data_IF_979288556238
#
_entry.id   IF_979288556238
#
_cell.length_a   1.000
_cell.length_b   1.000
_cell.length_c   1.000
_cell.angle_alpha   90.00
_cell.angle_beta   90.00
_cell.angle_gamma   90.00
#
_symmetry.space_group_name_H-M   'P 1'
#
loop_
_entity.id
_entity.type
_entity.pdbx_description
1 polymer ?
#
# COMPACT_ATOMS: atom_id res chain seq x y z
N UNK A 1 -58.04 -11.72 -26.73
CA UNK A 1 -57.57 -10.33 -27.05
C UNK A 1 -55.94 -11.18 -26.35
N UNK A 2 -55.33 -11.83 -28.02
CA UNK A 2 -54.15 -11.71 -27.21
C UNK A 2 -53.24 -10.99 -28.03
N UNK A 3 -52.22 -10.05 -27.17
CA UNK A 3 -51.07 -9.03 -28.07
C UNK A 3 -49.75 -9.48 -28.03
N UNK A 4 -49.64 -10.42 -29.34
CA UNK A 4 -48.50 -10.94 -30.02
C UNK A 4 -47.44 -9.85 -30.06
N UNK A 5 -46.13 -9.37 -29.07
CA UNK A 5 -45.22 -8.76 -29.72
C UNK A 5 -44.28 -9.71 -30.65
N UNK A 6 -43.80 -8.66 -31.62
CA UNK A 6 -43.15 -9.18 -33.05
C UNK A 6 -41.77 -8.48 -32.35
N UNK A 7 -40.43 -8.74 -32.37
CA UNK A 7 -39.33 -8.28 -31.84
C UNK A 7 -38.86 -8.75 -33.28
N UNK A 8 -38.18 -7.40 -33.89
CA UNK A 8 -37.62 -7.07 -35.46
C UNK A 8 -36.08 -7.60 -34.98
N UNK A 9 -35.44 -8.40 -35.07
CA UNK A 9 -34.22 -8.43 -35.21
C UNK A 9 -33.36 -7.38 -36.36
N UNK A 10 -32.70 -6.53 -35.99
CA UNK A 10 -32.18 -5.80 -36.56
C UNK A 10 -30.29 -6.56 -36.91
N UNK A 11 -30.72 -6.75 -38.39
CA UNK A 11 -28.83 -7.35 -38.95
C UNK A 11 -27.87 -6.63 -38.78
N UNK A 12 -27.07 -6.47 -37.83
CA UNK A 12 -25.88 -5.82 -38.00
C UNK A 12 -24.92 -6.08 -38.75
N UNK A 13 -24.60 -5.19 -39.96
CA UNK A 13 -23.69 -5.19 -41.20
C UNK A 13 -21.81 -5.73 -40.71
N UNK A 14 -21.53 -6.63 -41.68
CA UNK A 14 -20.64 -7.36 -40.93
C UNK A 14 -19.42 -6.61 -41.60
N UNK A 15 -19.51 -5.25 -41.94
CA UNK A 15 -18.11 -4.39 -42.46
C UNK A 15 -18.20 -3.64 -41.70
N UNK A 16 -18.33 -2.99 -40.38
CA UNK A 16 -18.17 -2.21 -38.83
C UNK A 16 -17.43 -3.28 -38.29
N UNK A 17 -17.44 -4.30 -38.21
CA UNK A 17 -16.31 -5.14 -36.86
C UNK A 17 -15.04 -5.50 -37.28
N UNK A 18 -15.05 -5.33 -39.04
CA UNK A 18 -13.69 -5.89 -39.41
C UNK A 18 -12.89 -4.20 -39.47
N UNK A 19 -13.71 -3.03 -39.45
CA UNK A 19 -12.40 -1.50 -39.26
C UNK A 19 -12.23 -1.69 -37.85
N UNK A 20 -12.54 -2.10 -36.67
CA UNK A 20 -12.68 -1.61 -35.78
C UNK A 20 -11.44 -2.81 -35.61
N UNK A 21 -11.08 -4.52 -35.66
CA UNK A 21 -10.41 -5.12 -35.61
C UNK A 21 -9.21 -4.76 -36.26
N UNK A 22 -9.28 -3.84 -37.25
CA UNK A 22 -7.93 -3.84 -38.16
C UNK A 22 -7.37 -2.19 -37.54
N UNK A 23 -7.78 -1.07 -36.99
CA UNK A 23 -7.57 -0.27 -36.15
C UNK A 23 -6.89 -0.51 -34.96
N UNK A 24 -6.97 -1.29 -34.07
CA UNK A 24 -6.70 -2.03 -32.73
C UNK A 24 -4.92 -2.80 -33.48
N UNK A 25 -4.91 -3.27 -34.41
CA UNK A 25 -3.81 -3.90 -35.13
C UNK A 25 -2.63 -2.92 -35.50
N UNK A 26 -2.84 -2.00 -36.04
CA UNK A 26 -2.38 -1.19 -36.73
C UNK A 26 -2.00 0.28 -35.44
N UNK A 27 -2.62 0.22 -34.08
CA UNK A 27 -2.14 0.95 -33.10
C UNK A 27 -1.08 0.37 -32.04
N UNK A 28 -1.26 -1.82 -32.32
CA UNK A 28 -0.40 -2.24 -31.81
C UNK A 28 1.09 -2.15 -32.45
N UNK A 29 0.92 -2.03 -33.55
CA UNK A 29 2.26 -2.13 -34.39
C UNK A 29 3.27 -0.95 -34.38
N UNK A 30 2.53 -0.17 -33.95
CA UNK A 30 3.53 1.43 -33.67
C UNK A 30 3.48 1.64 -32.53
N UNK A 31 2.80 0.70 -31.22
CA UNK A 31 3.99 0.82 -30.02
C UNK A 31 4.91 0.13 -30.25
N UNK A 32 5.13 -1.10 -30.74
CA UNK A 32 6.31 -1.62 -30.85
C UNK A 32 8.17 -0.76 -31.60
N UNK A 33 7.76 0.19 -32.53
CA UNK A 33 8.29 0.78 -33.22
C UNK A 33 9.19 1.80 -32.50
N UNK A 34 8.51 2.42 -31.63
CA UNK A 34 8.73 3.61 -30.97
C UNK A 34 9.58 3.38 -30.04
N UNK A 35 10.24 2.11 -29.69
CA UNK A 35 11.17 2.37 -28.14
C UNK A 35 12.32 2.14 -28.64
N UNK A 36 13.07 2.47 -29.96
CA UNK A 36 14.03 1.87 -30.33
C UNK A 36 15.12 2.87 -30.84
N UNK A 37 14.44 4.10 -30.77
CA UNK A 37 15.16 5.62 -31.56
C UNK A 37 15.94 6.64 -30.27
N UNK A 38 15.05 6.04 -29.12
CA UNK A 38 15.43 7.38 -28.15
C UNK A 38 16.50 6.86 -27.65
N UNK A 39 17.08 5.90 -27.37
CA UNK A 39 18.14 4.76 -26.57
C UNK A 39 19.02 5.08 -27.20
N UNK A 40 19.29 5.57 -28.63
CA UNK A 40 20.45 5.89 -29.46
C UNK A 40 21.04 7.61 -29.31
N UNK A 41 19.61 7.78 -29.27
CA UNK A 41 20.24 9.49 -29.10
C UNK A 41 20.34 9.98 -27.79
N UNK A 42 20.14 9.29 -26.93
CA UNK A 42 20.42 9.46 -25.42
C UNK A 42 21.91 9.00 -25.39
N UNK A 43 22.17 7.43 -25.78
CA UNK A 43 23.51 7.26 -25.70
C UNK A 43 24.83 7.99 -26.46
N UNK A 44 24.44 8.32 -27.07
CA UNK A 44 25.43 9.78 -28.04
C UNK A 44 25.40 11.03 -27.40
N UNK A 45 24.33 11.46 -26.73
CA UNK A 45 24.22 12.26 -25.83
C UNK A 45 25.46 12.27 -25.08
N UNK A 46 24.88 11.01 -23.88
CA UNK A 46 25.94 10.98 -22.59
C UNK A 46 27.22 10.43 -23.30
N UNK A 47 27.69 9.90 -24.27
CA UNK A 47 29.27 9.85 -25.19
C UNK A 47 29.75 11.22 -25.04
N UNK A 48 28.64 11.82 -25.85
CA UNK A 48 29.21 13.40 -26.41
C UNK A 48 29.76 13.92 -24.87
N UNK A 49 28.36 14.18 -23.93
CA UNK A 49 28.93 14.16 -22.65
C UNK A 49 30.03 13.91 -21.76
N UNK A 50 30.47 12.79 -21.53
CA UNK A 50 31.55 11.90 -21.12
C UNK A 50 33.44 12.65 -21.64
N UNK A 51 32.86 12.51 -23.26
CA UNK A 51 34.14 13.56 -23.51
C UNK A 51 34.60 14.68 -23.38
N UNK A 52 33.41 15.68 -22.76
CA UNK A 52 33.50 16.96 -22.74
C UNK A 52 33.69 16.55 -20.86
N UNK A 53 33.85 15.68 -20.21
CA UNK A 53 34.42 15.78 -18.62
C UNK A 53 35.80 15.14 -18.71
N UNK A 54 36.20 14.42 -19.49
CA UNK A 54 37.02 13.71 -19.63
C UNK A 54 38.11 14.92 -20.39
N UNK A 55 38.00 15.94 -21.17
CA UNK A 55 38.35 17.29 -21.40
C UNK A 55 38.78 18.08 -20.69
N UNK A 56 38.61 18.30 -19.46
CA UNK A 56 38.28 19.37 -18.41
C UNK A 56 38.76 18.91 -17.27
N UNK A 57 39.47 17.69 -16.91
CA UNK A 57 40.10 16.94 -15.84
C UNK A 57 41.88 17.77 -15.72
N UNK A 58 42.15 18.03 -14.52
CA UNK A 58 43.63 18.45 -14.56
C UNK A 58 44.52 17.41 -14.36
N UNK A 59 45.42 17.10 -15.31
CA UNK A 59 46.08 16.31 -14.89
C UNK A 59 47.50 16.45 -13.50
N UNK A 60 46.35 15.67 -12.36
CA UNK A 60 47.57 15.59 -11.37
C UNK A 60 47.06 14.22 -10.25
N UNK A 61 46.48 12.92 -10.89
CA UNK A 61 46.40 11.65 -10.04
C UNK A 61 46.90 10.33 -10.59
N UNK A 62 47.79 9.74 -11.11
CA UNK A 62 48.58 8.71 -11.22
C UNK A 62 49.26 8.03 -10.56
N UNK A 63 49.96 8.10 -9.44
CA UNK A 63 51.30 7.61 -8.47
C UNK A 63 50.69 6.96 -6.97
N UNK A 64 49.20 6.84 -7.24
CA UNK A 64 49.01 6.41 -5.74
C UNK A 64 48.26 4.58 -5.94
N UNK A 65 48.67 3.51 -7.32
CA UNK A 65 47.55 2.30 -7.39
C UNK A 65 48.37 1.55 -6.99
N UNK A 66 49.44 1.71 -6.63
CA UNK A 66 50.40 0.67 -6.41
C UNK A 66 50.48 -0.22 -5.19
N UNK A 67 50.11 0.51 -4.40
CA UNK A 67 50.87 0.55 -2.86
C UNK A 67 49.51 -0.59 -1.75
N UNK A 68 48.54 -0.96 -2.58
CA UNK A 68 47.49 -1.14 -1.80
C UNK A 68 46.85 -2.47 -2.00
N UNK A 69 47.19 -2.86 -2.97
CA UNK A 69 47.03 -4.59 -3.17
C UNK A 69 47.57 -5.70 -2.07
N UNK A 70 48.47 -5.45 -1.57
CA UNK A 70 49.01 -6.14 -0.44
C UNK A 70 48.41 -6.25 0.82
N UNK A 71 47.46 -5.68 1.59
CA UNK A 71 47.34 -5.38 2.67
C UNK A 71 45.93 -5.87 2.96
N UNK A 72 45.28 -6.26 1.79
CA UNK A 72 43.94 -7.03 2.33
C UNK A 72 43.97 -8.33 2.32
N UNK A 73 44.96 -9.00 2.00
CA UNK A 73 45.14 -10.86 2.50
C UNK A 73 45.34 -10.87 3.75
N UNK A 74 45.70 -10.21 4.54
CA UNK A 74 46.04 -9.95 6.09
C UNK A 74 45.07 -10.87 6.95
N UNK A 75 43.54 -9.39 6.62
CA UNK A 75 42.78 -9.48 7.81
C UNK A 75 41.12 -10.15 7.58
N UNK A 76 41.09 -11.27 6.42
CA UNK A 76 40.22 -12.45 6.24
C UNK A 76 40.29 -13.46 7.45
N UNK A 77 41.52 -14.13 7.23
CA UNK A 77 41.76 -15.44 8.21
C UNK A 77 41.69 -15.30 9.77
N UNK A 78 41.97 -13.77 9.97
CA UNK A 78 41.49 -13.10 11.82
C UNK A 78 39.55 -12.90 11.88
N UNK A 79 38.83 -13.18 11.32
CA UNK A 79 37.94 -12.58 11.34
C UNK A 79 37.22 -13.90 11.50
N UNK A 80 37.38 -15.01 10.55
CA UNK A 80 37.38 -16.57 10.55
C UNK A 80 37.84 -17.37 11.82
N UNK A 81 38.85 -17.05 12.12
CA UNK A 81 39.02 -17.33 13.67
C UNK A 81 38.42 -16.78 15.12
N UNK A 82 38.01 -15.78 14.64
CA UNK A 82 36.77 -14.77 15.93
C UNK A 82 35.67 -15.27 15.83
N UNK A 83 34.92 -16.12 15.21
CA UNK A 83 33.98 -16.75 14.89
C UNK A 83 33.78 -17.62 14.69
N UNK A 84 35.18 -18.85 15.10
CA UNK A 84 34.82 -20.22 14.80
C UNK A 84 34.83 -20.10 16.98
N UNK A 85 35.37 -19.67 17.32
CA UNK A 85 35.23 -19.46 19.17
C UNK A 85 34.47 -19.16 19.68
N UNK A 86 33.56 -18.31 19.28
CA UNK A 86 32.20 -17.39 19.98
C UNK A 86 30.97 -18.79 20.02
N UNK A 87 31.52 -19.90 19.07
CA UNK A 87 30.22 -20.80 18.71
C UNK A 87 30.59 -21.95 20.10
N UNK A 88 31.42 -21.85 20.37
CA UNK A 88 31.94 -23.38 20.99
C UNK A 88 31.48 -22.41 23.02
N UNK A 89 31.45 -22.16 23.26
CA UNK A 89 30.77 -21.31 24.42
C UNK A 89 29.29 -20.72 24.68
N UNK A 90 28.29 -21.72 24.17
CA UNK A 90 26.80 -21.49 24.59
C UNK A 90 26.30 -23.01 24.36
N UNK A 91 26.59 -23.76 25.45
CA UNK A 91 25.55 -24.79 26.08
C UNK A 91 26.37 -24.83 27.70
N UNK A 92 25.23 -24.01 28.46
CA UNK A 92 25.45 -24.14 29.41
C UNK A 92 23.98 -23.62 29.80
N UNK A 93 22.73 -24.35 30.44
CA UNK A 93 21.76 -24.28 30.91
C UNK A 93 21.69 -23.09 32.29
N UNK A 94 20.84 -22.94 32.72
CA UNK A 94 20.11 -22.89 34.01
C UNK A 94 18.85 -23.28 34.04
N UNK A 95 18.82 -23.99 35.21
CA UNK A 95 17.77 -24.71 36.21
C UNK A 95 16.78 -23.64 36.93
N UNK A 96 15.28 -24.18 36.95
CA UNK A 96 13.87 -23.66 37.33
C UNK A 96 14.33 -23.34 39.01
N UNK A 97 14.10 -22.45 39.62
CA UNK A 97 14.20 -22.25 41.13
C UNK A 97 12.55 -20.93 41.08
N UNK A 98 12.00 -21.69 42.03
CA UNK A 98 10.44 -21.40 42.45
C UNK A 98 10.61 -21.00 44.06
N UNK A 99 10.23 -19.74 44.41
CA UNK A 99 9.51 -18.90 45.46
C UNK A 99 8.78 -18.38 45.11
N UNK A 100 7.06 -18.37 45.85
CA UNK A 100 6.52 -18.43 46.80
C UNK A 100 7.12 -17.06 47.69
N UNK A 101 5.82 -16.69 48.18
CA UNK A 101 5.97 -15.24 49.50
C UNK A 101 6.17 -14.12 48.91
N UNK A 102 5.02 -12.73 49.18
CA UNK A 102 4.22 -13.26 50.99
C UNK A 102 3.44 -11.73 50.17
N UNK A 103 2.34 -11.77 51.29
CA UNK A 103 1.13 -11.05 51.93
C UNK A 103 1.58 -9.43 52.47
N UNK A 104 0.88 -8.70 52.28
CA UNK A 104 1.65 -7.53 53.05
C UNK A 104 0.21 -6.17 53.04
N UNK A 105 -0.51 -6.64 54.34
CA UNK A 105 -1.38 -5.20 54.30
C UNK A 105 -0.92 -3.95 54.54
N UNK A 106 -1.80 -3.05 54.21
CA UNK A 106 -1.33 -1.55 55.08
C UNK A 106 -2.55 -0.83 54.16
N UNK A 107 -3.84 -0.94 55.16
CA UNK A 107 -3.95 0.42 56.51
C UNK A 107 -4.40 2.06 55.79
N UNK A 108 -6.07 2.24 55.69
CA UNK A 108 -6.22 2.85 56.73
C UNK A 108 -5.78 4.37 56.71
N UNK A 109 -6.04 5.65 56.24
CA UNK A 109 -6.01 6.92 57.04
C UNK A 109 -7.16 7.60 56.76
N UNK A 110 -7.78 8.16 57.65
CA UNK A 110 -9.08 8.53 57.47
C UNK A 110 -8.80 10.09 58.24
N UNK A 111 -9.27 11.11 57.82
CA UNK A 111 -9.04 12.32 57.85
C UNK A 111 -11.10 13.26 58.22
N UNK A 112 -11.45 13.30 59.38
CA UNK A 112 -12.51 13.70 59.45
C UNK A 112 -12.13 15.00 60.16
N UNK A 113 -12.18 16.25 59.48
CA UNK A 113 -12.11 17.39 59.88
C UNK A 113 -13.08 18.16 60.59
N UNK A 114 -13.29 18.18 61.99
CA UNK A 114 -14.54 18.58 62.05
C UNK A 114 -13.87 20.39 61.97
N UNK A 115 -15.08 20.83 61.61
CA UNK A 115 -14.88 22.75 61.90
C UNK A 115 -16.30 22.96 62.59
N UNK A 116 -16.04 24.01 63.82
CA UNK A 116 -16.85 24.33 64.62
C UNK A 116 -18.31 25.03 64.63
N UNK A 117 -19.33 24.88 64.75
CA UNK A 117 -20.08 26.18 65.12
C UNK A 117 -19.80 26.96 65.94
N UNK A 118 -19.95 28.07 65.28
CA UNK A 118 -20.07 29.43 66.07
C UNK A 118 -20.98 30.08 65.55
N UNK A 119 -22.31 30.39 67.08
CA UNK A 119 -23.29 30.63 66.40
C UNK A 119 -22.48 32.17 66.97
N UNK A 120 -22.98 33.43 65.72
CA UNK A 120 -22.92 34.77 66.50
C UNK A 120 -24.01 35.23 65.61
N UNK A 121 -24.54 35.48 66.55
CA UNK A 121 -26.01 36.56 66.69
C UNK A 121 -25.16 37.66 66.18
N UNK A 122 -25.79 38.63 64.98
CA UNK A 122 -25.74 40.15 64.94
C UNK A 122 -26.42 41.01 63.81
N UNK A 123 -27.84 41.71 64.03
CA UNK A 123 -28.24 42.76 63.06
C UNK A 123 -28.34 42.77 61.65
N UNK A 124 -29.58 42.72 61.33
CA UNK A 124 -29.83 43.52 59.80
C UNK A 124 -29.74 44.62 59.95
N UNK A 125 -29.19 44.67 58.53
CA UNK A 125 -28.80 46.43 58.11
C UNK A 125 -29.39 45.94 56.33
N UNK A 126 -30.27 46.44 56.06
CA UNK A 126 -31.18 46.61 54.56
C UNK A 126 -30.07 47.01 53.86
N UNK A 127 -29.21 46.59 52.93
CA UNK A 127 -28.58 47.36 52.14
C UNK A 127 -28.13 45.98 51.11
N UNK A 128 -29.17 44.69 50.81
CA UNK A 128 -28.49 43.36 50.19
C UNK A 128 -28.68 43.64 48.68
N UNK A 129 -29.12 43.85 47.96
CA UNK A 129 -29.24 44.23 46.35
C UNK A 129 -28.22 44.21 45.37
N UNK A 130 -26.59 44.74 45.84
CA UNK A 130 -25.99 44.64 44.86
C UNK A 130 -24.78 43.54 44.89
N UNK A 131 -24.57 42.52 46.09
CA UNK A 131 -23.33 41.46 46.02
C UNK A 131 -23.79 40.44 45.14
N UNK A 132 -24.77 40.12 44.79
CA UNK A 132 -25.28 38.79 43.71
C UNK A 132 -24.67 38.79 42.31
N UNK A 133 -24.32 40.38 41.77
CA UNK A 133 -23.83 40.36 40.19
C UNK A 133 -22.57 40.06 40.44
N UNK A 134 -22.08 40.39 41.34
CA UNK A 134 -20.15 40.08 41.18
C UNK A 134 -20.20 38.37 41.54
N UNK A 135 -20.34 37.73 42.05
CA UNK A 135 -20.47 36.17 41.94
C UNK A 135 -20.74 35.49 40.97
N UNK A 136 -21.72 35.87 39.86
CA UNK A 136 -22.45 35.26 39.05
C UNK A 136 -21.23 35.45 37.76
N UNK A 137 -20.43 36.51 38.16
CA UNK A 137 -19.54 36.83 37.00
C UNK A 137 -18.06 36.10 37.18
N UNK A 138 -17.98 35.57 38.52
CA UNK A 138 -16.60 35.33 39.13
C UNK A 138 -17.08 33.39 38.39
N UNK A 139 -18.24 32.64 38.88
CA UNK A 139 -18.47 31.98 38.55
C UNK A 139 -18.29 31.49 36.72
N UNK A 140 -18.91 32.36 36.12
CA UNK A 140 -18.56 32.00 34.07
C UNK A 140 -17.62 32.71 33.95
N UNK A 141 -16.40 33.58 34.57
CA UNK A 141 -15.18 33.41 33.97
C UNK A 141 -14.49 32.10 34.06
N UNK A 142 -14.69 31.47 35.65
CA UNK A 142 -14.12 30.12 35.77
C UNK A 142 -14.23 29.24 34.88
N UNK A 143 -15.97 28.56 34.53
CA UNK A 143 -16.25 28.06 33.41
C UNK A 143 -15.42 28.24 32.23
N UNK A 144 -15.21 29.24 32.03
CA UNK A 144 -14.97 29.29 30.31
C UNK A 144 -13.35 29.36 30.26
N UNK A 145 -12.77 29.63 31.18
CA UNK A 145 -11.09 29.40 31.98
C UNK A 145 -11.03 27.59 31.60
N UNK A 146 -11.80 27.14 32.24
CA UNK A 146 -11.93 25.51 32.25
C UNK A 146 -11.82 25.04 30.93
N UNK A 147 -12.76 25.32 30.11
CA UNK A 147 -12.87 25.28 28.67
C UNK A 147 -12.17 25.00 27.83
N UNK A 148 -11.40 26.82 28.01
CA UNK A 148 -10.31 26.64 27.29
C UNK A 148 -9.11 25.93 27.10
N UNK A 149 -8.82 25.80 28.83
CA UNK A 149 -7.91 24.70 28.89
C UNK A 149 -7.99 23.13 28.03
N UNK A 150 -9.59 22.88 28.42
CA UNK A 150 -9.81 21.36 27.68
C UNK A 150 -9.69 21.75 26.14
N UNK A 151 -10.11 22.65 25.87
CA UNK A 151 -9.89 22.77 24.01
C UNK A 151 -8.42 22.91 23.65
N UNK A 152 -7.29 23.71 24.53
CA UNK A 152 -6.14 23.51 24.66
C UNK A 152 -5.56 22.00 24.06
N UNK A 153 -5.88 20.83 25.54
CA UNK A 153 -5.54 19.66 25.87
C UNK A 153 -6.01 19.12 24.42
N UNK A 154 -7.51 18.99 23.99
CA UNK A 154 -7.75 18.73 23.07
C UNK A 154 -7.36 18.45 21.66
N UNK A 155 -6.60 20.10 21.63
CA UNK A 155 -6.21 20.26 20.38
C UNK A 155 -4.81 19.68 20.59
N UNK A 156 -4.33 19.67 21.33
CA UNK A 156 -2.37 18.82 21.83
C UNK A 156 -2.69 17.47 21.78
N UNK A 157 -3.79 16.65 22.24
CA UNK A 157 -3.80 15.58 22.10
C UNK A 157 -4.93 14.95 20.41
N UNK A 158 -5.15 15.46 20.07
CA UNK A 158 -5.79 15.19 19.16
C UNK A 158 -7.07 14.55 18.87
N UNK A 159 -7.84 14.73 20.20
CA UNK A 159 -8.79 13.98 20.22
C UNK A 159 -10.12 14.42 20.19
N UNK A 160 -10.92 14.10 18.49
CA UNK A 160 -11.99 14.30 18.02
C UNK A 160 -12.89 14.55 19.35
N UNK A 161 -13.31 13.19 19.92
CA UNK A 161 -14.25 13.48 21.09
C UNK A 161 -14.13 14.44 22.01
N UNK A 162 -12.88 14.97 22.52
CA UNK A 162 -13.06 15.57 23.31
C UNK A 162 -12.75 16.88 23.25
N UNK A 163 -12.66 17.09 21.64
CA UNK A 163 -12.62 18.61 21.29
C UNK A 163 -14.24 18.49 20.81
N UNK A 164 -15.09 17.76 20.68
CA UNK A 164 -16.78 17.99 20.03
C UNK A 164 -17.30 18.09 21.53
N UNK A 165 -16.92 17.59 22.80
CA UNK A 165 -17.48 17.61 24.01
C UNK A 165 -17.21 19.02 24.67
N UNK A 166 -15.66 19.37 24.68
CA UNK A 166 -15.43 20.67 24.88
C UNK A 166 -15.75 22.21 24.08
N UNK A 167 -16.20 21.55 22.77
CA UNK A 167 -17.14 23.14 22.05
C UNK A 167 -18.56 22.78 22.54
N UNK A 168 -19.56 22.00 22.40
CA UNK A 168 -20.38 21.77 23.08
C UNK A 168 -20.57 22.05 24.48
N UNK A 169 -19.93 22.35 25.49
CA UNK A 169 -19.38 22.87 26.76
C UNK A 169 -19.29 24.40 26.48
N UNK A 170 -18.71 25.00 25.49
CA UNK A 170 -18.32 26.26 25.45
C UNK A 170 -19.89 27.21 24.52
N UNK A 171 -20.48 26.09 24.12
CA UNK A 171 -22.04 27.01 23.53
C UNK A 171 -22.83 27.03 24.71
N UNK A 172 -22.73 26.27 25.71
CA UNK A 172 -23.92 26.07 26.90
C UNK A 172 -23.51 27.37 27.62
N UNK A 173 -21.88 27.91 27.74
CA UNK A 173 -21.51 28.82 28.95
C UNK A 173 -21.64 30.29 27.81
N UNK A 174 -22.22 30.10 26.37
CA UNK A 174 -22.34 31.24 26.07
C UNK A 174 -20.82 31.64 25.08
N UNK A 175 -19.78 31.21 25.03
CA UNK A 175 -18.62 31.68 24.34
C UNK A 175 -18.85 31.82 22.87
N UNK A 176 -18.30 33.14 22.60
CA UNK A 176 -18.24 33.94 21.39
C UNK A 176 -17.94 33.00 20.49
N UNK A 177 -18.36 32.96 19.19
CA UNK A 177 -17.89 31.96 18.01
C UNK A 177 -16.61 32.45 17.50
N UNK A 178 -16.14 33.35 17.52
CA UNK A 178 -14.95 34.07 17.44
C UNK A 178 -13.94 34.09 18.11
N UNK A 179 -14.12 33.24 19.51
CA UNK A 179 -12.85 33.26 20.18
C UNK A 179 -12.01 31.98 19.50
N UNK A 180 -10.53 32.83 19.81
CA UNK A 180 -9.52 31.94 18.84
C UNK A 180 -9.18 30.22 19.21
N UNK A 181 -9.34 30.10 20.29
CA UNK A 181 -9.88 28.34 21.19
C UNK A 181 -10.56 27.74 20.06
N UNK A 182 -11.84 28.09 19.91
CA UNK A 182 -13.05 27.75 19.40
C UNK A 182 -12.48 27.53 17.91
N UNK A 183 -12.17 28.27 17.08
CA UNK A 183 -12.25 28.25 15.59
C UNK A 183 -10.76 27.30 15.61
N UNK A 184 -9.64 27.48 16.16
CA UNK A 184 -8.44 26.51 16.46
C UNK A 184 -9.38 24.96 16.40
N UNK A 185 -10.03 24.51 17.42
CA UNK A 185 -10.92 23.67 17.94
C UNK A 185 -11.53 22.74 16.94
N UNK A 186 -12.32 23.74 16.01
CA UNK A 186 -12.44 23.57 15.21
C UNK A 186 -12.21 23.01 13.62
N UNK A 187 -11.53 23.85 13.51
CA UNK A 187 -10.68 23.55 11.95
C UNK A 187 -9.74 22.05 12.70
N UNK A 188 -9.49 22.27 13.58
CA UNK A 188 -8.77 20.39 13.98
C UNK A 188 -9.47 19.44 14.07
N UNK A 189 -10.87 19.81 13.91
CA UNK A 189 -12.06 18.67 14.34
C UNK A 189 -12.07 18.25 12.55
N UNK A 190 -12.59 19.22 12.05
CA UNK A 190 -12.47 18.98 10.33
C UNK A 190 -11.47 18.76 9.78
N UNK A 191 -9.71 18.91 9.81
CA UNK A 191 -8.55 18.29 9.63
C UNK A 191 -8.47 16.91 9.75
N UNK A 192 -8.79 16.65 11.10
CA UNK A 192 -8.74 15.29 11.50
C UNK A 192 -9.96 14.28 11.06
N UNK A 193 -11.12 14.89 10.75
CA UNK A 193 -11.97 14.18 9.92
C UNK A 193 -11.97 13.91 8.59
N UNK A 194 -11.20 14.75 8.46
CA UNK A 194 -10.64 14.66 6.31
C UNK A 194 -9.39 13.70 6.62
N UNK A 195 -8.21 13.64 7.34
CA UNK A 195 -7.87 12.77 7.52
C UNK A 195 -7.51 11.28 7.52
N UNK A 196 -8.63 11.16 8.56
CA UNK A 196 -9.72 9.94 8.64
C UNK A 196 -10.11 9.29 7.71
N UNK A 197 -11.01 10.44 6.96
CA UNK A 197 -11.65 9.82 5.30
C UNK A 197 -10.17 9.54 4.79
N UNK A 198 -9.39 9.79 4.41
CA UNK A 198 -8.22 9.64 3.53
C UNK A 198 -8.08 8.45 4.04
N UNK A 199 -7.44 8.41 5.13
CA UNK A 199 -6.99 7.24 5.64
C UNK A 199 -8.25 6.01 5.09
N UNK A 200 -9.36 6.04 5.68
CA UNK A 200 -10.41 4.85 5.24
C UNK A 200 -10.18 4.77 3.77
N UNK A 201 -10.46 5.68 2.68
CA UNK A 201 -10.19 5.67 0.96
C UNK A 201 -8.61 5.02 0.61
N UNK A 202 -7.77 5.21 1.25
CA UNK A 202 -6.37 4.58 1.13
C UNK A 202 -6.47 3.41 1.58
N UNK A 203 -7.19 2.60 2.79
CA UNK A 203 -8.07 1.42 3.02
C UNK A 203 -8.41 0.45 2.24
N UNK A 204 -9.58 1.17 1.45
CA UNK A 204 -10.90 0.79 0.34
C UNK A 204 -9.93 0.72 -0.94
N UNK A 205 -9.10 1.18 -1.46
CA UNK A 205 -7.88 1.18 -2.26
C UNK A 205 -8.49 1.55 -3.67
N UNK A 206 -9.67 2.78 -3.43
CA UNK A 206 -10.11 3.61 -4.06
C UNK A 206 -9.47 4.55 -4.31
N UNK A 207 -8.60 4.47 -6.12
CA UNK A 207 -7.82 5.41 -6.36
C UNK A 207 -8.83 6.85 -6.91
N UNK A 208 -9.72 6.72 -7.20
CA UNK A 208 -10.91 7.96 -7.18
C UNK A 208 -11.55 8.30 -5.92
N UNK A 209 -11.49 7.77 -5.00
CA UNK A 209 -11.66 8.05 -3.61
C UNK A 209 -10.42 8.71 -3.35
N UNK A 210 -9.95 8.62 -2.79
CA UNK A 210 -8.44 8.86 -3.02
C UNK A 210 -7.89 9.93 -3.76
N UNK A 211 -7.99 10.53 -4.61
CA UNK A 211 -7.90 11.46 -5.35
C UNK A 211 -9.25 12.46 -5.08
N UNK A 212 -10.02 12.38 -4.66
CA UNK A 212 -11.42 13.55 -4.26
C UNK A 212 -11.00 13.75 -2.71
N UNK A 213 -10.12 13.00 -2.06
CA UNK A 213 -9.96 13.39 -0.32
C UNK A 213 -8.62 14.02 -0.43
N UNK A 214 -7.23 13.83 -1.09
CA UNK A 214 -6.72 14.92 -1.48
C UNK A 214 -6.75 15.70 -2.10
N UNK A 215 -7.43 15.87 -3.42
CA UNK A 215 -8.16 17.05 -3.62
C UNK A 215 -8.98 18.18 -2.37
N UNK A 216 -10.00 17.45 -1.57
CA UNK A 216 -10.31 18.67 -0.54
C UNK A 216 -9.18 18.83 0.82
N UNK A 217 -8.26 17.68 0.63
CA UNK A 217 -7.53 17.87 1.94
C UNK A 217 -6.15 20.00 1.60
N UNK A 218 -6.23 19.15 -0.08
CA UNK A 218 -5.38 20.49 -0.31
C UNK A 218 -6.05 21.59 -0.67
N UNK A 219 -7.50 21.66 -0.78
CA UNK A 219 -8.19 23.17 -0.82
C UNK A 219 -8.33 23.80 0.21
N UNK A 220 -8.63 22.50 1.61
CA UNK A 220 -8.79 23.28 3.46
C UNK A 220 -6.99 23.83 3.64
N UNK A 221 -6.15 23.28 2.99
CA UNK A 221 -4.99 23.58 3.60
C UNK A 221 -4.80 24.83 2.55
N UNK A 222 -5.15 24.95 1.84
CA UNK A 222 -5.12 26.42 0.93
C UNK A 222 -5.89 27.91 1.58
N UNK A 223 -7.06 27.29 2.38
CA UNK A 223 -7.77 27.88 3.31
C UNK A 223 -7.12 28.30 4.88
N UNK A 224 -6.49 27.28 4.99
CA UNK A 224 -5.59 27.40 6.31
C UNK A 224 -4.44 28.41 6.51
N UNK A 225 -3.84 27.93 5.30
CA UNK A 225 -2.65 28.96 4.99
C UNK A 225 -3.06 30.34 4.76
N UNK A 226 -3.90 30.78 4.07
CA UNK A 226 -4.65 32.00 3.77
C UNK A 226 -4.90 32.63 5.23
N UNK A 227 -5.26 32.40 6.33
CA UNK A 227 -5.90 32.64 7.67
C UNK A 227 -4.68 32.63 8.47
N UNK A 228 -3.36 32.40 8.47
CA UNK A 228 -2.53 32.19 9.18
C UNK A 228 -1.19 33.33 8.83
N UNK A 229 -1.47 34.45 8.41
CA UNK A 229 -0.59 35.15 7.61
C UNK A 229 0.60 35.70 7.99
N UNK A 230 1.03 34.97 9.90
CA UNK A 230 2.60 34.35 9.84
C UNK A 230 3.31 33.40 8.99
N UNK A 231 2.31 32.95 8.53
CA UNK A 231 3.06 31.11 8.06
C UNK A 231 3.64 31.81 6.28
N UNK A 232 3.30 32.64 5.85
CA UNK A 232 3.93 33.11 5.01
C UNK A 232 5.23 33.91 4.60
N UNK A 233 5.66 34.08 5.56
CA UNK A 233 6.49 35.11 5.36
C UNK A 233 8.09 34.51 5.59
N UNK A 234 8.00 33.44 5.93
CA UNK A 234 8.81 32.69 6.23
C UNK A 234 9.42 31.29 6.18
N UNK A 235 8.74 30.29 5.61
CA UNK A 235 8.20 28.92 5.08
C UNK A 235 8.60 29.12 3.20
N UNK A 236 9.14 29.11 2.67
CA UNK A 236 9.02 29.41 1.36
C UNK A 236 8.54 27.92 0.76
N UNK A 237 6.95 27.74 1.13
CA UNK A 237 6.25 26.65 0.68
C UNK A 237 6.48 26.50 -0.80
N UNK A 238 7.45 26.76 -1.96
CA UNK A 238 8.18 26.61 -3.00
C UNK A 238 8.14 25.00 -3.20
N UNK A 239 7.73 25.01 -4.33
CA UNK A 239 8.23 23.90 -4.95
C UNK A 239 9.41 22.78 -4.43
N UNK A 240 10.42 23.78 -4.05
CA UNK A 240 11.73 23.36 -3.65
C UNK A 240 11.82 22.40 -2.15
N UNK A 241 10.92 22.89 -1.17
CA UNK A 241 10.75 22.33 -0.29
C UNK A 241 9.99 20.57 -0.52
N UNK A 242 8.42 20.44 -1.79
CA UNK A 242 8.83 19.51 -1.92
C UNK A 242 9.76 18.45 -2.96
N UNK A 243 10.69 18.99 -3.92
CA UNK A 243 11.55 18.66 -4.47
C UNK A 243 12.72 18.31 -3.52
N UNK A 244 13.21 19.32 -2.43
CA UNK A 244 14.04 18.43 -1.32
C UNK A 244 13.73 17.42 -0.54
N UNK A 245 12.11 17.50 0.07
CA UNK A 245 12.03 15.87 0.56
C UNK A 245 11.88 15.10 -0.32
N UNK A 246 11.27 14.67 -1.38
CA UNK A 246 11.83 13.88 -2.42
C UNK A 246 12.96 13.39 -2.76
N UNK A 247 13.75 14.20 -2.28
CA UNK A 247 15.08 13.52 -2.51
C UNK A 247 15.94 12.78 -1.21
N UNK A 248 15.47 13.36 -0.14
CA UNK A 248 15.75 12.76 1.04
C UNK A 248 16.07 11.27 1.23
N UNK A 249 17.13 10.73 1.66
CA UNK A 249 16.87 9.16 1.61
C UNK A 249 16.56 8.84 3.47
N UNK A 250 15.82 7.90 3.32
CA UNK A 250 15.01 7.51 4.50
C UNK A 250 15.55 7.57 5.33
N UNK A 251 16.41 8.78 6.35
CA UNK A 251 17.21 8.81 7.60
C UNK A 251 17.84 10.31 7.61
N UNK A 252 17.51 11.21 6.93
CA UNK A 252 18.39 12.07 6.53
C UNK A 252 17.51 12.84 7.69
N UNK A 253 18.49 13.18 9.21
CA UNK A 253 17.76 14.30 10.10
C UNK A 253 17.65 15.64 9.50
N UNK A 254 15.94 16.38 9.94
CA UNK A 254 16.35 17.60 9.96
C UNK A 254 16.66 18.70 10.74
N UNK A 255 17.31 20.08 10.27
CA UNK A 255 17.66 21.19 11.58
C UNK A 255 16.68 21.38 12.18
N UNK A 256 16.26 21.42 13.43
CA UNK A 256 15.07 22.27 14.30
C UNK A 256 15.70 23.13 14.81
N UNK A 257 15.07 24.27 14.08
CA UNK A 257 15.05 25.21 14.22
C UNK A 257 14.32 25.91 15.70
N UNK A 258 15.26 26.56 16.55
CA UNK A 258 13.93 26.57 17.43
C UNK A 258 13.07 27.91 17.61
N UNK A 259 11.88 28.02 17.22
CA UNK A 259 11.20 28.89 17.66
C UNK A 259 9.74 28.68 18.89
N UNK A 260 9.12 29.78 18.67
CA UNK A 260 8.26 30.09 20.04
C UNK A 260 6.83 28.93 19.93
N UNK A 261 6.70 28.35 21.11
CA UNK A 261 5.89 27.04 21.15
C UNK A 261 4.49 26.86 20.67
N UNK A 262 4.17 27.66 20.65
CA UNK A 262 2.69 28.13 19.94
C UNK A 262 2.72 27.99 18.68
N UNK A 263 3.58 28.43 17.61
CA UNK A 263 3.44 27.90 16.14
C UNK A 263 3.92 26.42 15.76
N UNK A 264 4.65 25.84 16.83
CA UNK A 264 5.40 24.52 16.67
C UNK A 264 3.81 23.23 16.42
N UNK A 265 2.86 23.32 17.51
CA UNK A 265 1.53 22.46 17.47
C UNK A 265 0.99 22.70 15.78
N UNK A 266 0.80 23.89 15.28
CA UNK A 266 0.14 24.34 13.97
C UNK A 266 1.06 23.79 12.81
N UNK A 267 2.32 24.15 13.01
CA UNK A 267 3.62 23.29 11.89
C UNK A 267 3.29 21.55 11.98
N UNK A 268 3.47 21.34 13.10
CA UNK A 268 3.75 19.65 13.31
C UNK A 268 2.42 19.15 12.52
N UNK A 269 0.88 19.70 12.92
CA UNK A 269 -0.13 19.32 12.30
C UNK A 269 -0.06 19.54 10.84
N UNK A 270 0.09 20.90 10.07
CA UNK A 270 0.03 21.14 9.01
C UNK A 270 1.09 19.86 8.35
N UNK A 271 2.28 19.73 8.81
CA UNK A 271 3.74 18.51 8.47
C UNK A 271 2.75 17.36 8.10
N UNK A 272 2.08 17.02 9.67
CA UNK A 272 1.49 15.41 9.65
C UNK A 272 0.16 15.53 8.32
N UNK A 273 -0.51 16.75 7.80
CA UNK A 273 -1.52 16.46 6.77
C UNK A 273 -0.63 16.30 5.76
N UNK A 274 0.60 16.83 5.43
CA UNK A 274 1.05 16.63 4.11
C UNK A 274 1.80 15.54 4.22
N UNK A 275 2.46 14.80 4.98
CA UNK A 275 2.91 13.64 5.09
C UNK A 275 1.77 12.68 4.35
N UNK A 276 0.26 12.82 5.40
CA UNK A 276 -0.59 12.17 4.97
C UNK A 276 -1.20 12.16 2.88
N UNK A 277 -0.97 13.47 2.75
CA UNK A 277 -1.14 13.55 1.38
C UNK A 277 -0.09 13.05 0.32
N UNK A 278 1.02 13.22 1.30
CA UNK A 278 2.29 12.58 0.30
C UNK A 278 2.09 10.64 0.60
N UNK A 279 1.61 10.73 1.19
CA UNK A 279 1.62 8.89 0.95
C UNK A 279 0.31 8.51 0.59
N UNK A 280 -0.55 8.76 0.37
CA UNK A 280 -2.05 8.88 -0.71
C UNK A 280 -1.32 9.06 -1.64
N UNK A 281 -0.74 9.91 -2.37
CA UNK A 281 -0.26 10.53 -3.79
C UNK A 281 0.03 9.48 -3.80
N UNK A 282 1.47 8.95 -3.42
CA UNK A 282 2.23 7.45 -3.56
C UNK A 282 1.39 6.08 -3.94
N UNK A 283 0.68 5.96 -3.14
CA UNK A 283 -0.35 4.72 -3.17
C UNK A 283 -1.39 5.02 -4.15
N UNK A 284 -1.81 6.39 -4.38
CA UNK A 284 -2.17 6.66 -6.09
C UNK A 284 -1.90 6.35 -7.12
N UNK A 285 -0.75 6.30 -7.11
CA UNK A 285 0.19 6.37 -8.27
C UNK A 285 0.48 5.14 -8.39
N UNK A 286 1.04 4.14 -7.48
CA UNK A 286 1.25 2.96 -7.23
C UNK A 286 -0.21 2.10 -7.96
N UNK A 287 -1.76 2.05 -7.77
CA UNK A 287 -2.71 1.40 -8.02
C UNK A 287 -2.34 2.80 -9.54
N UNK A 288 -2.34 3.72 -10.21
CA UNK A 288 -2.85 3.73 -10.84
C UNK A 288 -1.83 2.92 -12.45
N UNK A 289 -0.46 2.93 -11.89
CA UNK A 289 0.37 1.86 -12.43
C UNK A 289 -0.17 0.61 -12.54
N UNK A 290 -0.61 -0.58 -11.31
CA UNK A 290 -1.19 -1.31 -11.91
C UNK A 290 -2.33 -1.14 -12.66
N UNK A 291 -3.60 -0.76 -12.69
CA UNK A 291 -4.70 0.10 -13.61
C UNK A 291 -3.57 -0.23 -14.57
N UNK A 292 -3.10 0.81 -14.64
CA UNK A 292 -2.83 0.98 -16.15
C UNK A 292 -1.88 -0.37 -16.86
N UNK A 293 -1.05 -1.15 -16.67
CA UNK A 293 -0.17 -2.44 -16.75
C UNK A 293 -1.86 -3.42 -16.80
N UNK A 294 -2.67 -3.52 -15.84
CA UNK A 294 -4.09 -4.31 -16.04
C UNK A 294 -4.39 -4.26 -17.52
N UNK A 295 -4.50 -3.04 -17.73
CA UNK A 295 -5.57 -2.37 -19.46
C UNK A 295 -4.33 -3.28 -20.06
N UNK A 296 -3.13 -2.90 -20.30
CA UNK A 296 -2.01 -2.67 -21.41
C UNK A 296 -2.05 -4.45 -21.54
N UNK A 297 -1.94 -5.42 -20.32
CA UNK A 297 -1.89 -6.86 -20.22
C UNK A 297 -3.00 -7.41 -20.74
N UNK A 298 -4.28 -6.72 -20.30
CA UNK A 298 -5.30 -7.67 -21.07
C UNK A 298 -6.19 -7.39 -22.33
N UNK A 299 -5.27 -6.25 -22.84
CA UNK A 299 -5.33 -6.06 -24.86
C UNK A 299 -4.62 -6.90 -25.23
N UNK A 300 -3.48 -7.69 -24.96
CA UNK A 300 -2.21 -7.97 -25.26
C UNK A 300 -2.29 -9.34 -24.75
N UNK A 301 -3.15 -10.44 -23.83
CA UNK A 301 -3.31 -11.79 -23.51
C UNK A 301 -4.47 -11.50 -22.83
N UNK A 302 -4.91 -12.17 -24.10
CA UNK A 302 -6.63 -12.64 -24.19
C UNK A 302 -6.94 -14.22 -24.47
N UNK A 303 -7.86 -14.71 -24.39
CA UNK A 303 -8.04 -15.77 -24.67
C UNK A 303 -7.74 -16.67 -25.87
N UNK A 304 -7.87 -15.92 -26.68
CA UNK A 304 -6.89 -16.47 -28.50
C UNK A 304 -5.52 -16.29 -28.56
N UNK A 305 -4.85 -14.92 -27.59
CA UNK A 305 -3.47 -15.42 -27.56
C UNK A 305 -3.08 -17.16 -26.59
N UNK A 306 -3.58 -17.14 -25.37
CA UNK A 306 -3.73 -18.76 -25.04
C UNK A 306 -3.63 -19.68 -26.07
N UNK A 307 -5.01 -19.80 -26.64
CA UNK A 307 -5.65 -20.64 -27.04
C UNK A 307 -4.41 -20.64 -28.56
N UNK A 308 -3.70 -19.76 -29.08
CA UNK A 308 -2.79 -20.18 -29.68
C UNK A 308 -1.47 -20.46 -29.44
N UNK A 309 -0.91 -20.38 -28.11
CA UNK A 309 0.15 -20.88 -27.30
C UNK A 309 -0.60 -22.65 -27.21
N UNK A 310 -1.36 -23.01 -26.97
CA UNK A 310 -1.77 -24.09 -26.61
C UNK A 310 -1.79 -24.98 -27.81
N UNK A 311 -1.96 -24.43 -29.44
CA UNK A 311 -2.23 -25.03 -30.45
C UNK A 311 -0.48 -25.76 -30.70
N UNK A 312 0.46 -25.27 -29.63
CA UNK A 312 1.83 -25.95 -30.16
C UNK A 312 2.04 -27.33 -30.04
N UNK A 313 1.60 -28.24 -30.85
CA UNK A 313 1.98 -30.34 -30.11
C UNK A 313 3.62 -30.08 -29.24
N UNK A 314 4.59 -29.18 -30.55
CA UNK A 314 5.94 -29.17 -30.10
C UNK A 314 6.33 -27.71 -30.23
N UNK A 315 6.46 -27.17 -29.30
CA UNK A 315 6.78 -25.64 -29.25
C UNK A 315 8.08 -25.19 -29.47
N UNK A 316 8.38 -24.00 -30.44
CA UNK A 316 9.58 -23.93 -30.91
C UNK A 316 10.54 -23.18 -29.10
N UNK A 317 11.81 -23.62 -29.04
CA UNK A 317 12.41 -23.81 -27.92
C UNK A 317 12.54 -22.42 -27.49
N UNK A 318 12.19 -21.24 -27.62
CA UNK A 318 12.00 -19.83 -27.68
C UNK A 318 10.66 -19.52 -27.17
N UNK A 319 9.30 -20.06 -27.48
CA UNK A 319 8.40 -19.99 -26.48
C UNK A 319 8.04 -20.34 -25.32
N UNK A 320 8.72 -21.71 -25.10
CA UNK A 320 8.72 -22.42 -24.21
C UNK A 320 9.33 -21.80 -23.20
N UNK A 321 10.68 -21.53 -23.23
CA UNK A 321 11.33 -20.78 -22.70
C UNK A 321 10.84 -19.07 -22.07
N UNK A 322 10.53 -18.42 -23.12
CA UNK A 322 8.90 -17.37 -22.29
C UNK A 322 7.89 -18.04 -21.31
N UNK A 323 7.88 -19.08 -21.94
CA UNK A 323 6.28 -19.64 -21.33
C UNK A 323 6.70 -20.15 -19.65
N UNK A 324 8.08 -20.50 -19.55
CA UNK A 324 8.24 -21.04 -18.53
C UNK A 324 8.55 -20.17 -17.37
N UNK A 325 9.29 -18.87 -17.77
CA UNK A 325 9.69 -17.66 -17.03
C UNK A 325 8.44 -17.06 -16.87
N UNK A 326 7.49 -17.31 -17.30
CA UNK A 326 5.96 -16.32 -17.07
C UNK A 326 5.41 -17.38 -16.26
N UNK A 327 5.10 -18.48 -16.31
CA UNK A 327 4.82 -19.55 -15.13
C UNK A 327 5.21 -19.39 -13.95
N UNK A 328 6.76 -19.34 -14.36
CA UNK A 328 7.77 -19.12 -12.87
C UNK A 328 7.12 -17.61 -11.63
N UNK A 329 7.17 -16.84 -12.66
CA UNK A 329 6.06 -15.57 -11.72
C UNK A 329 5.28 -15.87 -11.34
N UNK A 330 3.98 -16.55 -11.61
CA UNK A 330 2.54 -17.47 -11.27
C UNK A 330 3.00 -18.22 -10.20
N UNK A 331 4.33 -18.61 -9.59
CA UNK A 331 4.20 -19.53 -9.02
C UNK A 331 4.03 -20.63 -9.22
N UNK A 332 4.28 -21.26 -10.22
CA UNK A 332 5.12 -22.73 -10.89
C UNK A 332 6.46 -23.15 -10.50
N UNK A 333 6.89 -23.92 -10.29
CA UNK A 333 8.18 -24.56 -10.32
C UNK A 333 8.83 -24.61 -11.81
N UNK A 334 10.15 -24.12 -11.38
CA UNK A 334 11.07 -24.42 -13.31
C UNK A 334 10.64 -25.94 -13.48
N UNK A 335 10.68 -26.55 -12.65
CA UNK A 335 11.22 -28.35 -12.85
C UNK A 335 9.97 -28.57 -13.58
N UNK A 336 8.21 -28.26 -13.04
CA UNK A 336 7.57 -28.63 -13.48
C UNK A 336 6.95 -27.92 -14.82
N UNK A 337 7.86 -27.06 -15.14
CA UNK A 337 7.42 -26.18 -16.71
C UNK A 337 8.34 -26.58 -17.31
N UNK A 338 9.60 -27.18 -16.84
CA UNK A 338 10.22 -28.17 -18.11
C UNK A 338 9.90 -29.02 -19.37
N UNK A 339 8.35 -29.07 -18.75
CA UNK A 339 7.33 -29.87 -18.92
C UNK A 339 6.81 -29.43 -19.82
N UNK A 340 6.52 -29.64 -21.28
CA UNK A 340 5.34 -28.52 -22.08
C UNK A 340 4.30 -28.53 -22.09
N UNK A 341 3.72 -30.03 -21.78
CA UNK A 341 2.43 -30.73 -21.41
C UNK A 341 1.52 -30.40 -20.24
N UNK A 342 2.93 -29.83 -19.53
CA UNK A 342 2.33 -29.17 -17.79
C UNK A 342 1.72 -27.69 -17.95
N UNK A 343 2.97 -27.02 -18.71
CA UNK A 343 2.13 -25.19 -19.49
C UNK A 343 0.61 -25.50 -20.31
N UNK A 344 0.80 -26.66 -21.30
CA UNK A 344 -0.67 -26.73 -21.96
C UNK A 344 -1.31 -27.09 -20.97
N UNK A 345 -1.70 -27.76 -20.17
CA UNK A 345 -2.43 -28.29 -19.22
C UNK A 345 -3.39 -27.12 -18.12
N UNK A 346 -2.39 -26.37 -17.67
CA UNK A 346 -2.43 -24.94 -17.27
C UNK A 346 -2.93 -23.95 -18.24
N UNK A 347 -2.17 -23.95 -19.38
CA UNK A 347 -2.64 -22.77 -19.92
C UNK A 347 -4.13 -22.83 -20.40
N UNK A 348 -5.27 -22.45 -19.75
CA UNK A 348 -6.56 -22.13 -19.63
C UNK A 348 -7.28 -20.87 -18.98
N UNK A 349 -8.26 -20.97 -19.03
CA UNK A 349 -9.00 -19.57 -18.21
C UNK A 349 -8.45 -19.31 -17.16
N UNK A 350 -8.50 -19.95 -16.00
CA UNK A 350 -7.64 -19.71 -14.83
C UNK A 350 -6.28 -19.12 -14.61
N UNK A 351 -5.46 -19.49 -15.63
CA UNK A 351 -4.37 -18.64 -15.75
C UNK A 351 -4.30 -17.40 -16.44
N UNK A 352 -5.00 -17.13 -17.53
CA UNK A 352 -5.97 -15.49 -17.76
C UNK A 352 -6.35 -15.07 -16.73
N UNK A 353 -6.82 -15.20 -15.79
CA UNK A 353 -7.50 -14.98 -14.87
C UNK A 353 -6.29 -14.37 -13.38
N UNK A 354 -5.26 -15.50 -13.55
CA UNK A 354 -3.93 -15.52 -12.99
C UNK A 354 -2.99 -14.52 -13.10
N UNK A 355 -3.17 -13.98 -14.02
CA UNK A 355 -2.15 -12.75 -14.97
C UNK A 355 -3.37 -11.67 -14.61
N UNK A 356 -3.69 -11.71 -14.87
CA UNK A 356 -5.11 -10.03 -14.96
C UNK A 356 -5.09 -9.78 -13.08
N UNK A 357 -5.01 -11.23 -12.06
CA UNK A 357 -5.06 -10.65 -10.74
C UNK A 357 -3.65 -10.45 -10.23
N UNK A 358 -2.68 -10.58 -10.86
CA UNK A 358 -1.52 -10.72 -10.55
C UNK A 358 -1.18 -9.83 -9.62
N UNK A 359 -0.87 -9.95 -8.28
CA UNK A 359 -0.27 -8.70 -7.37
C UNK A 359 1.24 -8.92 -7.82
N UNK A 360 2.60 -8.05 -7.98
CA UNK A 360 3.88 -7.88 -7.60
C UNK A 360 4.43 -8.01 -6.74
N UNK A 361 3.31 -7.04 -5.64
CA UNK A 361 3.43 -7.03 -4.33
C UNK A 361 3.71 -8.39 -3.53
N UNK A 362 3.05 -9.27 -4.27
CA UNK A 362 3.53 -11.14 -3.37
C UNK A 362 4.30 -11.90 -3.88
N UNK A 363 5.06 -11.17 -5.25
CA UNK A 363 6.48 -11.70 -6.01
C UNK A 363 7.34 -11.71 -4.89
N UNK A 364 8.02 -12.60 -5.00
CA UNK A 364 9.08 -12.97 -4.01
C UNK A 364 10.44 -12.22 -5.35
N UNK A 365 11.28 -11.73 -4.65
CA UNK A 365 12.46 -10.74 -5.72
C UNK A 365 13.60 -11.58 -6.08
N UNK A 366 13.46 -12.70 -5.33
CA UNK A 366 14.61 -14.05 -5.98
C UNK A 366 13.68 -14.59 -6.99
N UNK A 367 12.76 -14.91 -7.24
CA UNK A 367 11.92 -15.51 -8.25
C UNK A 367 11.60 -14.81 -9.62
N UNK A 368 11.16 -13.33 -9.41
CA UNK A 368 11.08 -12.33 -10.66
C UNK A 368 12.75 -12.20 -11.15
N UNK A 369 13.78 -12.06 -10.18
CA UNK A 369 14.98 -12.07 -10.94
C UNK A 369 15.55 -13.16 -12.08
N UNK A 370 14.54 -14.28 -11.47
CA UNK A 370 15.29 -15.71 -11.89
C UNK A 370 14.12 -15.92 -13.10
N UNK A 371 13.25 -15.00 -13.21
CA UNK A 371 12.07 -15.07 -14.21
C UNK A 371 12.58 -14.65 -15.45
N UNK A 372 13.10 -13.00 -14.88
CA UNK A 372 13.85 -11.99 -15.54
C UNK A 372 14.99 -12.70 -16.58
N UNK A 373 16.11 -13.35 -15.78
CA UNK A 373 17.10 -14.04 -16.62
C UNK A 373 16.59 -15.23 -17.45
N UNK A 374 15.57 -15.59 -17.44
CA UNK A 374 15.05 -16.68 -18.29
C UNK A 374 14.74 -16.03 -19.66
N UNK A 375 13.60 -15.09 -18.93
CA UNK A 375 13.10 -13.90 -19.76
C UNK A 375 14.04 -13.27 -21.11
N UNK A 376 15.24 -12.39 -20.34
CA UNK A 376 15.92 -11.67 -21.07
C UNK A 376 16.93 -12.58 -21.85
N UNK A 377 17.08 -14.08 -22.26
CA UNK A 377 18.31 -14.81 -22.62
C UNK A 377 17.34 -14.74 -24.21
N UNK A 378 16.14 -14.54 -24.36
CA UNK A 378 15.36 -14.38 -24.82
C UNK A 378 15.23 -12.86 -26.22
N UNK A 379 15.80 -13.23 -27.21
CA UNK A 379 15.67 -11.81 -28.35
C UNK A 379 14.23 -11.62 -28.63
N UNK A 380 14.20 -10.31 -28.51
CA UNK A 380 12.24 -9.72 -28.14
C UNK A 380 12.23 -9.97 -30.23
N UNK A 381 13.20 -9.34 -31.13
CA UNK A 381 13.03 -9.67 -32.55
C UNK A 381 12.91 -10.71 -32.85
N UNK A 382 13.65 -11.89 -32.61
CA UNK A 382 13.27 -13.01 -33.07
C UNK A 382 12.03 -13.71 -32.72
N UNK A 383 11.71 -13.02 -31.05
CA UNK A 383 10.61 -14.08 -30.93
C UNK A 383 9.30 -13.57 -30.84
N UNK A 384 9.18 -12.09 -31.81
CA UNK A 384 7.93 -11.82 -32.48
C UNK A 384 7.57 -12.56 -33.40
N UNK A 385 8.60 -12.37 -34.39
CA UNK A 385 8.50 -12.90 -36.01
C UNK A 385 8.21 -14.60 -35.32
N UNK A 386 8.12 -15.43 -34.58
CA UNK A 386 7.97 -16.73 -34.02
C UNK A 386 6.67 -17.03 -33.80
N UNK A 387 6.31 -16.18 -32.94
CA UNK A 387 5.09 -15.58 -32.19
C UNK A 387 4.58 -14.59 -31.36
N UNK A 388 3.75 -14.19 -32.05
CA UNK A 388 2.93 -12.91 -31.28
C UNK A 388 2.50 -13.09 -29.98
N UNK A 389 1.70 -14.25 -29.79
CA UNK A 389 1.41 -14.73 -28.70
C UNK A 389 2.60 -14.86 -27.22
N UNK A 390 3.45 -15.55 -28.12
CA UNK A 390 4.39 -15.40 -27.10
C UNK A 390 5.34 -14.05 -26.56
N UNK A 391 4.82 -13.42 -27.39
CA UNK A 391 5.69 -12.34 -27.10
C UNK A 391 4.89 -11.37 -26.51
N UNK A 392 3.75 -11.98 -26.51
CA UNK A 392 2.50 -10.68 -25.21
C UNK A 392 2.96 -11.32 -23.83
N UNK A 393 3.08 -12.73 -23.56
CA UNK A 393 3.77 -13.26 -22.59
C UNK A 393 5.26 -12.40 -22.06
N UNK A 394 5.94 -12.46 -23.01
CA UNK A 394 7.60 -12.00 -22.50
C UNK A 394 7.37 -10.12 -21.78
N UNK A 395 6.27 -10.01 -22.89
CA UNK A 395 6.06 -8.21 -22.59
C UNK A 395 5.94 -8.30 -20.88
N UNK A 396 4.83 -8.74 -20.43
CA UNK A 396 3.95 -8.79 -19.44
C UNK A 396 5.45 -9.54 -18.33
N UNK A 397 5.62 -10.32 -18.81
CA UNK A 397 6.54 -11.06 -17.75
C UNK A 397 7.85 -10.17 -17.47
N UNK A 398 8.39 -9.84 -18.15
CA UNK A 398 9.28 -8.77 -18.35
C UNK A 398 9.20 -7.48 -17.25
N UNK A 399 8.20 -6.68 -17.53
CA UNK A 399 7.47 -5.75 -16.77
C UNK A 399 7.17 -6.00 -15.22
N UNK A 400 6.61 -7.05 -14.93
CA UNK A 400 6.31 -7.76 -14.11
C UNK A 400 7.56 -8.05 -13.31
N UNK A 401 8.36 -8.46 -14.04
CA UNK A 401 9.83 -8.78 -12.83
C UNK A 401 10.63 -7.30 -12.57
N UNK A 402 10.43 -6.70 -13.76
CA UNK A 402 11.34 -5.46 -13.18
C UNK A 402 10.72 -4.48 -12.45
N UNK A 403 9.52 -4.48 -12.29
CA UNK A 403 8.64 -3.52 -11.08
C UNK A 403 9.06 -4.22 -10.20
N UNK A 404 8.67 -5.45 -9.51
CA UNK A 404 9.21 -6.03 -8.54
C UNK A 404 10.68 -5.74 -7.75
N UNK A 405 11.10 -5.40 -8.87
CA UNK A 405 12.54 -5.21 -8.32
C UNK A 405 12.84 -3.81 -8.17
N UNK A 406 11.68 -2.87 -8.73
CA UNK A 406 11.86 -1.59 -8.30
C UNK A 406 10.88 -1.43 -6.65
N UNK A 407 10.39 -2.80 -6.90
CA UNK A 407 9.18 -1.86 -5.25
C UNK A 407 10.32 -2.96 -4.34
N UNK A 408 11.14 -4.00 -4.72
CA UNK A 408 11.38 -4.79 -3.51
C UNK A 408 13.08 -4.89 -3.40
N UNK A 409 13.51 -3.60 -4.42
CA UNK A 409 15.04 -4.08 -4.65
C UNK A 409 15.66 -5.24 -4.92
N UNK A 410 16.74 -5.21 -5.73
CA UNK A 410 17.58 -6.67 -6.45
C UNK A 410 17.46 -7.98 -5.82
N UNK A 411 16.96 -8.51 -6.24
CA UNK A 411 16.75 -9.94 -5.84
C UNK A 411 17.79 -10.88 -6.44
N UNK A 412 18.30 -11.36 -5.70
CA UNK A 412 19.31 -13.16 -6.62
C UNK A 412 18.49 -13.93 -7.15
N UNK A 413 19.27 -14.44 -8.30
CA UNK A 413 18.76 -15.60 -8.99
C UNK A 413 19.39 -16.82 -8.08
N UNK A 414 18.63 -17.45 -7.99
CA UNK A 414 18.09 -18.92 -7.24
C UNK A 414 17.95 -19.96 -7.83
N UNK A 415 18.72 -21.15 -7.20
CA UNK A 415 18.60 -22.61 -7.75
C UNK A 415 16.84 -22.99 -7.29
N UNK A 416 16.68 -24.24 -8.20
CA UNK A 416 15.29 -24.48 -7.91
C UNK A 416 14.85 -25.24 -7.03
N UNK A 417 15.87 -25.74 -5.52
CA UNK A 417 15.66 -26.16 -4.61
C UNK A 417 15.24 -24.67 -3.74
N UNK A 418 15.49 -23.98 -3.50
CA UNK A 418 15.46 -22.59 -2.68
C UNK A 418 13.97 -22.03 -3.00
N UNK A 419 13.66 -22.46 -4.57
CA UNK A 419 12.40 -21.73 -4.97
C UNK A 419 11.06 -22.49 -5.03
N UNK A 420 11.44 -23.95 -4.52
CA UNK A 420 10.44 -24.95 -4.28
C UNK A 420 10.49 -24.69 -2.69
N UNK A 421 11.56 -24.70 -1.55
CA UNK A 421 10.80 -24.09 -0.06
C UNK A 421 10.25 -23.01 -0.10
N UNK A 422 10.65 -21.68 -1.05
CA UNK A 422 9.68 -20.50 -0.86
C UNK A 422 8.21 -20.84 -1.63
N UNK A 423 8.25 -21.64 -2.29
CA UNK A 423 6.49 -21.78 -2.81
C UNK A 423 6.02 -23.13 -1.60
N UNK A 424 6.48 -23.75 -1.32
CA UNK A 424 6.00 -24.86 -0.51
C UNK A 424 5.71 -24.35 1.01
N UNK A 425 6.49 -23.16 1.16
CA UNK A 425 6.16 -22.53 2.50
C UNK A 425 5.29 -21.70 2.72
N UNK A 426 4.72 -20.81 1.38
CA UNK A 426 3.44 -19.96 0.90
C UNK A 426 2.12 -20.85 1.16
N UNK A 427 2.52 -22.35 0.96
CA UNK A 427 1.22 -22.93 1.05
C UNK A 427 0.95 -23.18 2.65
N UNK A 428 2.00 -23.92 3.27
CA UNK A 428 1.72 -23.97 4.73
C UNK A 428 1.30 -22.52 5.28
N UNK A 429 1.88 -21.56 4.90
CA UNK A 429 1.35 -20.39 5.78
C UNK A 429 0.00 -19.72 5.39
N UNK A 430 -0.60 -20.25 4.43
CA UNK A 430 -1.96 -20.03 3.79
C UNK A 430 -3.17 -20.99 4.91
N UNK A 431 -2.94 -22.65 5.24
CA UNK A 431 -3.57 -23.12 5.65
C UNK A 431 -3.84 -22.73 6.92
N UNK A 432 -2.62 -22.27 8.24
CA UNK A 432 -2.70 -22.24 9.61
C UNK A 432 -3.50 -20.75 9.69
N UNK A 433 -3.44 -19.66 8.16
CA UNK A 433 -4.28 -18.53 8.35
C UNK A 433 -5.91 -18.68 8.24
N UNK A 434 -6.32 -19.79 7.62
CA UNK A 434 -7.48 -19.88 7.35
C UNK A 434 -8.17 -21.25 8.52
N UNK A 435 -7.76 -22.08 9.23
CA UNK A 435 -7.81 -22.55 10.16
C UNK A 435 -7.63 -21.83 11.70
N UNK A 436 -7.27 -21.01 12.00
CA UNK A 436 -7.68 -19.64 12.77
C UNK A 436 -9.07 -18.86 12.73
N UNK A 437 -9.63 -19.05 11.63
CA UNK A 437 -10.77 -17.85 11.83
C UNK A 437 -11.91 -18.52 11.32
N UNK A 438 -12.00 -19.89 11.82
CA UNK A 438 -13.27 -20.76 12.12
C UNK A 438 -13.99 -21.36 13.56
N UNK A 439 -13.03 -20.98 14.48
CA UNK A 439 -13.12 -21.76 15.57
C UNK A 439 -13.68 -20.39 16.54
N UNK A 440 -14.74 -19.51 16.38
CA UNK A 440 -15.63 -18.90 17.17
C UNK A 440 -16.60 -18.44 17.28
N UNK A 441 -17.86 -18.74 16.54
CA UNK A 441 -18.69 -18.64 16.46
C UNK A 441 -19.74 -20.49 16.42
N UNK A 442 -20.02 -21.33 15.95
CA UNK A 442 -20.26 -22.81 16.27
C UNK A 442 -20.58 -23.05 17.26
N UNK A 443 -21.24 -22.39 18.48
CA UNK A 443 -22.12 -23.02 19.42
C UNK A 443 -24.02 -22.16 19.89
N UNK A 444 -24.65 -22.57 18.93
CA UNK A 444 -25.69 -22.89 18.95
C UNK A 444 -26.87 -23.31 18.21
N UNK A 445 -27.00 -24.29 17.64
CA UNK A 445 -28.51 -24.61 17.15
C UNK A 445 -28.40 -26.06 16.85
N UNK A 446 -28.79 -26.92 18.22
CA UNK A 446 -29.47 -28.14 18.07
C UNK A 446 -31.21 -27.98 18.23
N UNK A 447 -31.51 -28.87 17.62
CA UNK A 447 -33.09 -29.04 17.79
C UNK A 447 -34.20 -28.44 16.56
N UNK A 448 -34.55 -28.86 15.51
CA UNK A 448 -35.54 -29.60 15.38
C UNK A 448 -35.42 -29.99 13.78
N UNK A 449 -35.50 -31.66 13.80
CA UNK A 449 -35.68 -32.21 12.28
C UNK A 449 -36.64 -33.14 12.22
N UNK A 450 -38.12 -32.47 12.17
CA UNK A 450 -39.06 -33.29 12.32
C UNK A 450 -38.91 -33.98 10.26
N UNK A 451 -39.35 -35.19 10.43
CA UNK A 451 -39.85 -36.15 9.38
C UNK A 451 -40.52 -34.89 8.04
N UNK A 452 -39.96 -35.72 6.95
CA UNK A 452 -41.10 -36.37 5.63
C UNK A 452 -40.27 -37.02 4.83
N UNK A 453 -41.28 -37.52 4.58
CA UNK A 453 -40.73 -39.03 3.34
C UNK A 453 -41.16 -38.46 1.88
N UNK A 454 -40.47 -39.17 1.40
CA UNK A 454 -40.90 -40.06 -0.07
C UNK A 454 -40.90 -39.82 -1.28
N UNK A 455 -40.70 -40.08 -2.44
CA UNK A 455 -41.11 -40.06 -3.39
C UNK A 455 -39.73 -39.11 -4.79
N UNK A 456 -39.26 -39.36 -5.58
CA UNK A 456 -39.61 -40.71 -6.47
C UNK A 456 -38.59 -41.44 -7.34
N UNK A 457 -38.19 -42.53 -7.49
CA UNK A 457 -37.31 -42.56 -8.65
C UNK A 457 -39.12 -42.82 -9.55
N UNK A 458 -37.85 -42.68 -10.98
CA UNK A 458 -38.28 -43.32 -12.03
C UNK A 458 -38.24 -41.82 -13.44
N UNK A 459 -37.17 -42.15 -13.91
CA UNK A 459 -36.85 -42.15 -15.59
C UNK A 459 -35.07 -41.69 -16.18
N UNK A 460 -34.70 -42.87 -16.37
CA UNK A 460 -33.59 -42.53 -17.41
C UNK A 460 -33.34 -44.42 -18.46
N UNK A 461 -34.76 -43.97 -18.76
CA UNK A 461 -34.30 -44.92 -20.09
C UNK A 461 -34.81 -44.59 -21.38
N UNK A 462 -33.97 -44.84 -22.47
CA UNK A 462 -34.09 -43.90 -23.67
C UNK A 462 -33.48 -42.60 -24.23
N UNK A 463 -32.60 -42.89 -24.65
CA UNK A 463 -32.26 -42.11 -26.31
C UNK A 463 -30.79 -42.56 -26.48
N UNK A 464 -30.86 -43.93 -27.26
CA UNK A 464 -30.17 -44.12 -28.08
C UNK A 464 -30.26 -44.87 -29.57
N UNK A 465 -30.91 -44.27 -30.35
CA UNK A 465 -30.61 -44.48 -31.82
C UNK A 465 -30.44 -43.93 -33.12
N UNK A 466 -29.83 -43.81 -34.14
CA UNK A 466 -29.91 -43.50 -35.10
C UNK A 466 -28.89 -42.21 -35.46
N UNK A 467 -27.84 -42.26 -35.81
CA UNK A 467 -27.91 -41.76 -37.14
C UNK A 467 -26.72 -42.70 -38.45
N UNK A 468 -27.28 -43.62 -38.81
CA UNK A 468 -26.64 -43.83 -40.23
C UNK A 468 -27.61 -43.94 -40.91
N UNK A 469 -27.42 -43.53 -42.21
CA UNK A 469 -27.04 -43.41 -43.31
C UNK A 469 -27.21 -42.15 -44.62
N UNK A 470 -26.13 -42.81 -45.68
CA UNK A 470 -25.84 -42.01 -47.11
C UNK A 470 -25.73 -40.62 -46.94
#
# INVERSE_FOLDING_TARGET
MDTAVVIQSESVNPTSLGMAEAALRNETHDYFKGSSNSEDEASKVIVKEKKRIEKNQPNNYQDSKTKQKDKTKINAEDILRRETQKFNSQTKQPTKKRAQNDAGKNQKKGQKKSISNTDDSYSSSSDEDDKGNNQAKGEKEFKQNAIKQRLREGIKKQDTQMLKRAMKDAEMVGMKKNEKYLVMARDTVKALEERNKLRAAVKKAKAEAIKNEIDVITRNLSFFVSHCPGIQREVPWSLEVRFAMWQLPSGAKLPLIHRKRHHRLLDLFAFLLVLGVFEAQRQLEDIERSKKREREVSVVINQGTMSAIKGFKEPPTKVHRVMQGSFLLLGYDLDKTSEWRFITSKCNGSTLKGILDFDVSQLHPDIAATAQKVLREQNRKNLYSISEAAMSFYVWGMGTADECQKLKGKGKVIGVKRQNEIFSKKLTENEDQSSASSTADDKKIQDDTVSQDNRSDQNLANSQEKFDQK
#
